data_IF_290953526191
#
_entry.id   IF_290953526191
#
_cell.length_a   1.000
_cell.length_b   1.000
_cell.length_c   1.000
_cell.angle_alpha   90.00
_cell.angle_beta   90.00
_cell.angle_gamma   90.00
#
_symmetry.space_group_name_H-M   'P 1'
#
loop_
_entity.id
_entity.type
_entity.pdbx_description
1 polymer ?
#
# COMPACT_ATOMS: atom_id res chain seq x y z
N UNK A 1 -8.53 -19.22 11.06
CA UNK A 1 -8.42 -17.42 10.24
C UNK A 1 -10.18 -16.74 10.13
N UNK A 2 -10.57 -15.87 10.56
CA UNK A 2 -12.19 -16.20 9.93
C UNK A 2 -11.73 -15.55 9.05
N UNK A 3 -12.12 -15.57 7.63
CA UNK A 3 -12.39 -15.64 6.25
C UNK A 3 -11.93 -13.53 6.15
N UNK A 4 -12.76 -13.06 6.98
CA UNK A 4 -12.57 -11.10 6.89
C UNK A 4 -11.67 -10.94 6.82
N UNK A 5 -10.52 -11.90 8.15
CA UNK A 5 -9.47 -11.24 8.13
C UNK A 5 -8.47 -11.34 7.33
N UNK A 6 -8.37 -11.98 6.46
CA UNK A 6 -7.37 -12.50 5.33
C UNK A 6 -8.14 -11.27 3.75
N UNK A 7 -9.09 -11.52 3.61
CA UNK A 7 -9.83 -10.37 2.66
C UNK A 7 -9.82 -8.66 3.41
N UNK A 8 -10.07 -8.55 4.81
CA UNK A 8 -9.29 -7.47 5.55
C UNK A 8 -7.66 -6.86 4.98
N UNK A 9 -7.44 -8.17 5.00
CA UNK A 9 -5.70 -7.35 5.28
C UNK A 9 -5.71 -6.94 3.65
N UNK A 10 -5.95 -7.83 2.64
CA UNK A 10 -5.77 -7.77 0.92
C UNK A 10 -6.94 -6.42 1.08
N UNK A 11 -8.04 -5.91 1.56
CA UNK A 11 -8.68 -4.93 1.44
C UNK A 11 -7.90 -3.26 1.61
N UNK A 12 -7.42 -3.68 3.06
CA UNK A 12 -6.38 -2.52 3.87
C UNK A 12 -5.01 -2.58 2.41
N UNK A 13 -3.95 -3.00 1.87
CA UNK A 13 -3.38 -3.19 0.84
C UNK A 13 -4.17 -2.78 -0.82
N UNK A 14 -4.96 -2.81 -0.63
CA UNK A 14 -5.67 -2.19 -1.91
C UNK A 14 -6.01 -0.67 -1.60
N UNK A 15 -6.17 -0.57 -0.45
CA UNK A 15 -7.01 0.81 0.00
C UNK A 15 -5.32 1.87 0.16
N UNK A 16 -4.50 1.25 0.99
CA UNK A 16 -3.17 1.54 0.61
C UNK A 16 -2.13 2.16 -0.31
N UNK A 17 -2.15 1.00 -1.39
CA UNK A 17 -1.78 1.20 -2.80
C UNK A 17 -2.88 2.03 -3.50
N UNK A 18 -3.82 2.24 -3.61
CA UNK A 18 -4.48 3.49 -3.99
C UNK A 18 -4.34 4.81 -3.49
N UNK A 19 -3.86 4.95 -1.88
CA UNK A 19 -3.73 5.98 -1.13
C UNK A 19 -1.74 6.33 -1.80
N UNK A 20 -1.23 5.64 -2.04
CA UNK A 20 0.34 5.48 -2.32
C UNK A 20 0.04 5.99 -3.66
N UNK A 21 -0.48 5.64 -4.43
CA UNK A 21 -1.06 5.94 -5.72
C UNK A 21 -1.17 7.47 -5.71
N UNK A 22 -2.20 7.96 -5.51
CA UNK A 22 -2.55 9.79 -5.12
C UNK A 22 -1.35 9.90 -4.56
N UNK A 23 -0.27 9.87 -3.55
CA UNK A 23 0.42 10.48 -2.90
C UNK A 23 1.95 10.14 -3.95
N UNK A 24 2.16 9.42 -5.02
CA UNK A 24 3.38 9.58 -6.11
C UNK A 24 2.60 10.51 -6.89
N UNK A 25 1.42 10.26 -7.86
CA UNK A 25 0.99 11.27 -8.43
C UNK A 25 1.04 12.77 -8.40
N UNK A 26 0.85 13.02 -6.92
CA UNK A 26 1.28 14.68 -6.32
C UNK A 26 2.64 15.21 -6.00
N UNK A 27 3.15 13.80 -5.69
CA UNK A 27 4.80 14.06 -5.41
C UNK A 27 5.72 14.73 -6.70
N UNK A 28 5.38 13.35 -7.69
CA UNK A 28 5.95 13.29 -9.02
C UNK A 28 5.78 14.70 -9.58
N UNK A 29 4.05 15.05 -9.71
CA UNK A 29 4.12 16.28 -10.61
C UNK A 29 4.38 18.07 -9.62
N UNK A 30 4.94 17.92 -8.46
CA UNK A 30 5.73 18.37 -7.57
C UNK A 30 7.30 19.10 -8.14
N UNK A 31 7.64 17.46 -7.98
CA UNK A 31 9.07 17.06 -7.68
C UNK A 31 9.71 16.97 -9.05
N UNK A 32 8.73 16.36 -10.04
CA UNK A 32 9.41 16.39 -11.63
C UNK A 32 9.13 17.33 -12.54
N UNK A 33 7.53 17.31 -12.80
CA UNK A 33 6.96 17.97 -13.44
C UNK A 33 7.11 19.71 -13.33
N UNK A 34 6.90 19.92 -12.12
CA UNK A 34 7.33 21.67 -11.93
C UNK A 34 8.47 22.10 -11.19
N UNK A 35 8.93 20.60 -11.23
CA UNK A 35 10.54 20.88 -10.45
C UNK A 35 10.72 21.49 -8.91
N UNK A 36 9.78 21.71 -8.38
CA UNK A 36 9.36 22.85 -7.53
C UNK A 36 8.71 22.39 -6.29
N UNK A 37 9.62 21.43 -5.14
CA UNK A 37 8.84 20.66 -4.50
C UNK A 37 8.16 21.47 -2.95
N UNK A 38 8.42 23.08 -3.58
CA UNK A 38 7.54 23.85 -2.69
C UNK A 38 6.25 24.17 -2.81
N UNK A 39 5.95 23.86 -4.12
CA UNK A 39 4.63 23.55 -4.71
C UNK A 39 3.86 22.91 -3.73
N UNK A 40 4.41 22.01 -3.09
CA UNK A 40 3.19 20.74 -2.33
C UNK A 40 3.15 21.53 -1.40
N UNK A 41 3.80 22.06 -0.47
CA UNK A 41 3.48 23.35 0.45
C UNK A 41 2.61 24.98 0.03
N UNK A 42 2.93 25.13 -1.14
CA UNK A 42 2.53 26.40 -1.08
C UNK A 42 0.99 26.72 -2.02
N UNK A 43 0.92 25.60 -2.49
CA UNK A 43 -0.45 25.23 -3.75
C UNK A 43 -1.60 24.39 -2.39
N UNK A 44 -2.23 25.02 -1.81
CA UNK A 44 -3.40 24.39 -0.46
C UNK A 44 -4.26 23.04 -1.43
N UNK A 45 -4.60 22.78 -2.17
CA UNK A 45 -5.27 21.27 -2.71
C UNK A 45 -4.19 20.47 -2.63
N UNK A 46 -2.77 20.43 -3.10
CA UNK A 46 -1.99 19.53 -3.40
C UNK A 46 -1.54 19.32 -1.95
N UNK A 47 -1.04 20.25 -1.24
CA UNK A 47 -0.93 20.15 0.32
C UNK A 47 -1.77 18.88 1.04
N UNK A 48 -3.08 19.43 0.85
CA UNK A 48 -3.88 18.42 1.48
C UNK A 48 -4.00 17.27 0.92
N UNK A 49 -4.03 16.82 0.13
CA UNK A 49 -4.15 15.99 -0.59
C UNK A 49 -3.04 15.36 -0.65
N UNK A 50 -2.17 15.49 -0.89
CA UNK A 50 -0.40 14.70 -0.28
C UNK A 50 -0.40 14.40 0.81
N UNK A 51 -0.60 15.08 1.76
CA UNK A 51 -0.36 14.95 3.00
C UNK A 51 -1.41 13.91 3.73
N UNK A 52 -2.62 14.19 3.70
CA UNK A 52 -4.05 13.27 3.73
C UNK A 52 -4.03 11.72 2.95
N UNK A 53 -3.71 11.43 1.93
CA UNK A 53 -3.37 10.30 1.07
C UNK A 53 -2.19 10.20 1.67
N UNK A 54 -0.98 10.31 2.15
CA UNK A 54 -0.09 9.99 3.37
C UNK A 54 -0.47 9.75 4.20
N UNK A 55 -1.33 9.93 4.94
CA UNK A 55 -1.37 9.76 6.52
C UNK A 55 -2.32 8.18 6.46
N UNK A 56 -3.29 8.33 5.92
CA UNK A 56 -4.46 7.23 5.37
C UNK A 56 -3.32 6.28 4.85
N UNK A 57 -2.28 6.22 4.14
CA UNK A 57 -1.71 5.13 3.51
C UNK A 57 -0.93 4.52 4.62
N UNK A 58 0.03 5.98 5.90
CA UNK A 58 0.59 5.36 6.82
C UNK A 58 -0.27 4.55 7.96
N UNK A 59 -1.45 4.83 7.97
CA UNK A 59 -2.97 4.06 9.30
C UNK A 59 -2.98 3.00 8.79
N UNK A 60 -3.16 2.77 7.05
CA UNK A 60 -3.17 0.97 6.64
C UNK A 60 -2.21 0.70 6.79
N UNK A 61 -0.85 1.03 6.69
CA UNK A 61 0.45 0.20 6.72
C UNK A 61 -0.11 -0.28 7.98
N UNK A 62 -0.08 0.40 9.08
CA UNK A 62 -0.22 0.15 10.71
C UNK A 62 -1.23 -0.87 10.95
N UNK A 63 -2.38 -0.71 10.44
CA UNK A 63 -3.78 -1.78 10.84
C UNK A 63 -3.03 -2.95 9.55
N UNK A 64 -2.27 -2.85 8.38
CA UNK A 64 -1.97 -4.43 8.18
C UNK A 64 -1.08 -5.23 8.69
N UNK A 65 -0.25 -3.89 9.31
CA UNK A 65 1.15 -4.60 10.02
C UNK A 65 0.66 -5.51 11.27
N UNK A 66 -0.59 -4.41 12.06
CA UNK A 66 -0.96 -5.34 13.13
C UNK A 66 -1.84 -6.30 12.81
N UNK A 67 -2.72 -6.58 11.72
CA UNK A 67 -3.04 -7.97 11.16
C UNK A 67 -2.23 -9.12 10.99
N UNK A 68 -0.98 -8.29 10.56
CA UNK A 68 -0.06 -9.34 9.83
C UNK A 68 0.63 -9.99 11.24
N UNK A 69 0.99 -9.34 12.24
CA UNK A 69 1.15 -9.53 13.53
C UNK A 69 1.29 -10.84 14.78
N UNK A 70 -0.43 -10.18 14.86
CA UNK A 70 -1.11 -10.83 15.32
C UNK A 70 -1.13 -12.30 14.50
N UNK A 71 -1.67 -12.77 13.28
CA UNK A 71 -1.56 -13.74 12.77
C UNK A 71 0.05 -14.67 12.52
N UNK A 72 1.10 -13.55 12.42
CA UNK A 72 1.95 -14.54 12.63
C UNK A 72 2.70 -15.05 13.73
N UNK A 73 1.98 -14.74 15.30
CA UNK A 73 1.96 -14.76 16.61
C UNK A 73 1.32 -16.22 17.02
N UNK A 74 -0.06 -15.93 16.09
CA UNK A 74 -0.89 -16.70 16.44
C UNK A 74 -0.82 -18.31 15.41
N UNK A 75 0.10 -18.25 14.42
CA UNK A 75 0.75 -18.86 13.75
C UNK A 75 2.08 -19.91 14.30
N UNK A 76 3.44 -18.85 15.05
CA UNK A 76 4.33 -19.46 16.23
C UNK A 76 3.89 -20.02 17.28
N UNK A 77 2.64 -19.54 17.92
CA UNK A 77 2.38 -20.26 19.46
C UNK A 77 0.84 -21.22 19.39
N UNK A 78 0.15 -20.96 18.56
CA UNK A 78 -0.85 -22.12 18.60
C UNK A 78 -1.36 -22.35 17.22
N UNK A 79 -0.53 -22.79 16.10
CA UNK A 79 -0.14 -23.04 14.66
C UNK A 79 -1.15 -22.96 14.41
N UNK A 80 -1.94 -21.40 13.90
CA UNK A 80 -3.45 -20.81 13.25
C UNK A 80 -3.32 -19.63 13.43
N UNK A 81 -3.19 -19.40 12.47
CA UNK A 81 -3.49 -19.78 11.35
C UNK A 81 -2.21 -20.91 10.86
N UNK A 82 -2.10 -21.61 9.70
CA UNK A 82 -0.76 -22.76 9.88
C UNK A 82 0.45 -22.29 9.24
N UNK A 83 1.49 -21.98 9.47
CA UNK A 83 2.49 -21.23 8.63
C UNK A 83 2.76 -22.47 7.48
N UNK A 84 2.72 -21.59 6.20
CA UNK A 84 3.02 -22.29 4.67
C UNK A 84 4.06 -22.36 4.25
N UNK A 85 5.26 -23.12 5.58
CA UNK A 85 6.66 -22.53 4.34
C UNK A 85 7.04 -23.05 3.49
N UNK A 86 6.21 -24.03 2.37
CA UNK A 86 5.88 -24.68 1.03
C UNK A 86 5.40 -23.72 0.14
N UNK A 87 4.45 -22.52 0.40
CA UNK A 87 3.36 -21.91 -0.31
C UNK A 87 4.56 -21.02 -0.78
N UNK A 88 5.07 -21.08 -2.16
CA UNK A 88 5.97 -19.93 -2.54
C UNK A 88 4.98 -18.48 -2.34
N UNK A 89 3.73 -18.41 -2.41
CA UNK A 89 2.81 -16.84 -2.59
C UNK A 89 2.91 -16.59 -0.89
N UNK A 90 2.75 -17.60 -0.19
CA UNK A 90 3.18 -17.54 0.97
C UNK A 90 4.27 -16.38 1.58
N UNK A 91 5.38 -17.46 1.31
CA UNK A 91 6.85 -16.89 1.47
C UNK A 91 7.35 -15.64 1.13
N UNK A 92 6.64 -15.48 0.02
CA UNK A 92 7.18 -14.16 -0.85
C UNK A 92 6.60 -13.20 -0.14
N UNK A 93 4.59 -12.81 0.19
CA UNK A 93 4.43 -12.11 0.96
C UNK A 93 4.70 -11.97 2.22
N UNK A 94 5.11 -12.97 3.12
CA UNK A 94 5.54 -12.95 4.65
C UNK A 94 6.85 -12.11 4.41
N UNK A 95 7.77 -12.90 4.12
CA UNK A 95 9.43 -12.66 3.87
C UNK A 95 9.89 -10.90 2.96
N UNK A 96 9.11 -10.93 2.25
CA UNK A 96 9.48 -9.35 1.14
C UNK A 96 8.27 -8.12 2.48
N UNK A 97 7.42 -8.77 3.41
CA UNK A 97 7.30 -7.75 3.98
C UNK A 97 8.18 -7.12 5.57
N UNK A 98 9.05 -8.04 5.21
CA UNK A 98 10.76 -7.30 6.49
C UNK A 98 10.68 -5.98 5.22
N UNK A 99 11.54 -6.14 4.14
CA UNK A 99 11.95 -4.88 3.65
C UNK A 99 11.39 -3.90 4.02
N UNK A 100 9.87 -4.34 3.25
CA UNK A 100 8.76 -3.01 3.12
C UNK A 100 8.79 -2.60 4.54
N UNK A 101 8.75 -3.27 6.00
CA UNK A 101 8.68 -2.56 7.37
C UNK A 101 9.97 -1.76 7.43
N UNK A 102 10.98 -2.51 6.88
CA UNK A 102 11.95 -1.27 7.35
C UNK A 102 11.91 0.10 6.36
N UNK A 103 11.34 0.24 5.28
CA UNK A 103 11.31 1.23 4.18
C UNK A 103 10.30 1.89 4.93
N UNK A 104 9.06 1.54 5.14
CA UNK A 104 8.21 2.43 6.07
C UNK A 104 8.68 2.55 7.34
N UNK A 105 9.19 2.46 8.18
CA UNK A 105 9.63 2.68 9.60
C UNK A 105 10.71 3.95 9.50
N UNK A 106 11.86 3.63 8.36
CA UNK A 106 12.61 4.92 7.94
C UNK A 106 11.77 6.15 7.53
N UNK A 107 10.68 6.02 6.52
CA UNK A 107 10.43 7.05 5.84
C UNK A 107 9.55 7.61 7.20
N UNK A 108 8.60 6.69 7.69
CA UNK A 108 8.21 7.75 8.96
C UNK A 108 8.72 8.40 9.94
N UNK A 109 9.88 7.65 10.34
CA UNK A 109 11.05 8.25 11.23
C UNK A 109 11.18 9.26 10.65
N UNK A 110 11.73 9.37 9.53
CA UNK A 110 12.09 10.73 9.00
C UNK A 110 11.59 11.68 8.75
N UNK A 111 10.23 11.64 8.64
CA UNK A 111 9.01 12.16 8.20
C UNK A 111 8.57 12.98 9.27
N UNK A 112 8.87 12.29 10.68
CA UNK A 112 8.28 13.04 11.94
C UNK A 112 9.58 13.59 12.70
N UNK A 113 10.92 12.65 12.83
CA UNK A 113 11.82 13.45 13.50
C UNK A 113 12.75 14.48 12.33
N UNK A 114 13.08 14.20 11.19
CA UNK A 114 14.15 14.93 10.19
C UNK A 114 13.79 14.63 8.94
N UNK A 115 12.69 16.26 8.67
CA UNK A 115 12.12 16.41 7.65
C UNK A 115 13.24 17.06 6.28
N UNK A 116 13.69 17.29 6.89
CA UNK A 116 14.78 18.20 6.04
C UNK A 116 15.58 17.35 5.62
N UNK A 117 16.67 16.37 6.29
CA UNK A 117 17.45 15.10 5.56
C UNK A 117 15.92 14.38 4.56
N UNK A 118 14.98 14.36 4.25
CA UNK A 118 14.35 13.54 3.82
C UNK A 118 14.08 14.11 2.61
N UNK A 119 13.74 15.42 2.54
CA UNK A 119 13.35 16.40 1.16
C UNK A 119 14.85 16.61 0.46
N UNK A 120 15.69 16.71 1.17
CA UNK A 120 17.05 17.55 0.86
C UNK A 120 17.95 15.86 0.17
N UNK A 121 18.16 14.87 1.29
CA UNK A 121 18.94 14.12 0.66
C UNK A 121 18.21 12.25 0.08
N UNK A 122 16.92 12.19 0.73
CA UNK A 122 16.04 10.60 0.60
C UNK A 122 15.11 11.14 -0.47
N UNK A 123 14.69 11.91 -1.11
CA UNK A 123 13.78 12.23 -2.52
C UNK A 123 13.38 10.62 -2.73
N UNK A 124 14.32 9.90 -2.94
CA UNK A 124 13.89 8.37 -3.99
C UNK A 124 13.05 7.75 -2.66
N UNK A 125 13.07 8.01 -1.38
CA UNK A 125 12.20 7.16 -0.08
C UNK A 125 10.98 7.48 -0.67
N UNK A 126 10.24 8.23 -1.25
CA UNK A 126 9.08 8.69 -1.91
C UNK A 126 8.33 7.54 -2.78
N UNK A 127 9.56 7.31 -3.75
CA UNK A 127 9.60 6.13 -5.13
C UNK A 127 9.65 4.72 -4.10
N UNK A 128 10.29 4.69 -3.40
CA UNK A 128 10.80 3.34 -2.57
C UNK A 128 9.48 2.71 -1.76
N UNK A 129 9.20 4.13 -1.29
CA UNK A 129 6.99 3.79 -0.42
C UNK A 129 6.36 3.11 -1.86
N UNK A 130 5.82 3.72 -2.59
CA UNK A 130 5.18 3.37 -3.86
C UNK A 130 5.68 2.28 -4.10
N UNK A 131 6.60 1.15 -4.16
CA UNK A 131 7.27 0.09 -4.62
C UNK A 131 6.74 -0.55 -3.44
N UNK A 132 7.33 -0.15 -2.33
CA UNK A 132 7.18 -1.10 -1.27
C UNK A 132 5.19 -1.33 -1.28
N UNK A 133 4.66 -0.25 -1.26
CA UNK A 133 2.90 -0.77 -1.43
C UNK A 133 2.33 -1.42 -2.70
N UNK A 134 3.39 -0.97 -3.65
CA UNK A 134 3.37 -1.79 -4.93
C UNK A 134 3.46 -3.37 -4.54
N UNK A 135 4.30 -3.86 -4.08
CA UNK A 135 4.89 -5.27 -3.92
C UNK A 135 3.68 -5.70 -2.70
N UNK A 136 3.43 -4.86 -1.46
CA UNK A 136 2.10 -5.47 -0.69
C UNK A 136 1.41 -5.55 -1.28
N UNK A 137 0.64 -4.72 -1.99
CA UNK A 137 -0.82 -4.99 -2.39
C UNK A 137 -0.65 -6.45 -3.51
N UNK A 138 0.17 -6.38 -4.58
CA UNK A 138 0.14 -7.57 -5.72
C UNK A 138 0.61 -8.46 -4.84
N UNK A 139 1.29 -8.75 -3.89
CA UNK A 139 1.67 -9.78 -3.04
C UNK A 139 0.75 -10.57 -2.73
N UNK A 140 -0.24 -9.48 -1.31
CA UNK A 140 -1.89 -9.96 -0.93
C UNK A 140 -2.56 -10.51 -1.78
N UNK A 141 -2.55 -9.53 -2.68
CA UNK A 141 -3.86 -10.09 -3.42
C UNK A 141 -3.58 -11.07 -4.09
N UNK A 142 -2.36 -11.80 -4.85
CA UNK A 142 -2.19 -12.88 -5.69
C UNK A 142 -2.05 -14.20 -4.15
N UNK A 143 -1.61 -13.67 -3.31
CA UNK A 143 -1.66 -14.66 -2.28
C UNK A 143 -2.91 -14.73 -1.21
N UNK A 144 -3.84 -13.97 -1.67
CA UNK A 144 -5.24 -14.23 -1.11
C UNK A 144 -5.80 -15.26 -2.38
N UNK A 145 -6.32 -14.80 -3.62
CA UNK A 145 -6.46 -15.56 -4.95
C UNK A 145 -6.35 -16.68 -4.94
N UNK A 146 -4.72 -17.09 -4.77
CA UNK A 146 -4.91 -18.39 -5.34
C UNK A 146 -5.14 -19.85 -3.98
N UNK A 147 -5.08 -19.08 -3.05
CA UNK A 147 -5.55 -19.72 -1.85
C UNK A 147 -7.22 -20.00 -1.60
N UNK A 148 -7.97 -19.23 -2.74
CA UNK A 148 -9.01 -19.16 -2.65
C UNK A 148 -9.28 -20.22 -4.37
N UNK A 149 -8.50 -20.87 -4.88
CA UNK A 149 -8.84 -21.70 -5.66
C UNK A 149 -9.18 -22.77 -5.68
N UNK A 150 -10.14 -23.76 -6.34
CA UNK A 150 -10.72 -25.01 -5.83
C UNK A 150 -9.35 -26.18 -5.82
N UNK A 151 -8.31 -26.24 -6.29
CA UNK A 151 -6.81 -27.15 -6.27
C UNK A 151 -6.94 -27.02 -4.75
N UNK A 152 -6.41 -25.13 -4.07
CA UNK A 152 -5.81 -25.35 -2.26
C UNK A 152 -6.50 -24.61 -1.95
N UNK A 153 -8.40 -24.80 -1.41
CA UNK A 153 -9.10 -23.90 -1.29
C UNK A 153 -8.67 -23.25 0.68
N UNK A 154 -8.13 -22.94 1.17
CA UNK A 154 -7.74 -22.79 2.61
C UNK A 154 -8.64 -21.37 2.88
N UNK A 155 -8.92 -20.59 1.83
CA UNK A 155 -10.27 -19.38 2.30
C UNK A 155 -11.20 -19.92 1.30
N UNK A 156 -12.50 -19.53 1.62
CA UNK A 156 -13.96 -19.49 0.32
C UNK A 156 -13.41 -18.51 -0.72
N UNK A 157 -14.44 -18.21 -1.53
CA UNK A 157 -14.70 -17.38 -2.59
C UNK A 157 -14.48 -16.24 -1.77
N UNK A 158 -13.79 -14.82 -2.54
CA UNK A 158 -14.23 -13.75 -1.90
C UNK A 158 -15.83 -13.16 -1.73
N UNK A 159 -15.96 -12.22 -0.86
CA UNK A 159 -16.81 -11.52 -0.84
C UNK A 159 -17.31 -10.17 -1.14
N UNK A 160 -15.91 -9.35 -1.04
CA UNK A 160 -15.97 -7.86 -1.20
C UNK A 160 -15.27 -7.56 -2.28
N UNK A 161 -13.95 -8.54 -2.60
CA UNK A 161 -12.78 -8.75 -3.47
C UNK A 161 -13.76 -9.42 -4.76
N UNK A 162 -13.05 -8.83 -5.88
CA UNK A 162 -13.85 -9.11 -7.57
C UNK A 162 -13.73 -10.62 -7.55
N UNK A 163 -14.08 -12.04 -8.24
CA UNK A 163 -13.97 -12.96 -8.21
C UNK A 163 -12.70 -13.25 -9.15
N UNK A 164 -12.37 -14.31 -9.04
CA UNK A 164 -10.64 -15.21 -9.35
C UNK A 164 -10.60 -14.65 -11.09
N UNK A 165 -11.71 -14.81 -11.74
CA UNK A 165 -11.34 -14.89 -13.49
C UNK A 165 -10.90 -13.23 -13.51
N UNK A 166 -11.48 -12.11 -12.30
CA UNK A 166 -11.03 -10.68 -12.68
C UNK A 166 -9.96 -10.30 -11.81
N UNK A 167 -9.18 -11.46 -11.48
CA UNK A 167 -7.88 -10.77 -10.47
C UNK A 167 -6.55 -10.29 -11.76
N UNK A 168 -6.90 -10.15 -12.88
CA UNK A 168 -6.11 -8.90 -13.84
C UNK A 168 -7.14 -7.93 -13.73
N UNK A 169 -7.78 -7.64 -13.42
CA UNK A 169 -8.54 -6.41 -12.99
C UNK A 169 -8.39 -5.98 -11.86
N UNK A 170 -8.30 -6.57 -10.82
CA UNK A 170 -8.41 -6.53 -9.23
C UNK A 170 -6.98 -6.00 -9.17
N UNK A 171 -5.81 -6.54 -9.68
CA UNK A 171 -4.50 -5.88 -9.43
C UNK A 171 -4.51 -4.52 -10.16
N UNK A 172 -4.99 -4.43 -11.15
CA UNK A 172 -4.83 -2.76 -11.88
C UNK A 172 -5.63 -1.48 -11.01
N UNK A 173 -6.93 -1.89 -10.49
CA UNK A 173 -8.13 -1.10 -10.09
C UNK A 173 -7.43 -0.12 -9.12
N UNK A 174 -6.69 -0.67 -7.89
CA UNK A 174 -5.68 0.70 -6.92
C UNK A 174 -5.08 1.85 -7.92
N UNK A 175 -4.14 1.07 -8.69
CA UNK A 175 -3.64 1.89 -9.43
C UNK A 175 -4.28 3.14 -10.70
N UNK A 176 -5.34 2.18 -10.97
CA UNK A 176 -6.19 3.07 -11.80
C UNK A 176 -7.50 3.97 -11.33
N UNK A 177 -7.60 4.25 -10.11
CA UNK A 177 -8.98 4.46 -9.16
C UNK A 177 -7.83 5.86 -8.54
N UNK A 178 -6.55 5.10 -7.99
CA UNK A 178 -5.76 6.67 -7.16
C UNK A 178 -5.21 7.13 -8.33
N UNK A 179 -4.81 6.85 -9.68
CA UNK A 179 -4.43 7.52 -10.87
C UNK A 179 -5.29 8.63 -10.80
N UNK A 180 -6.36 8.25 -11.41
CA UNK A 180 -7.89 8.72 -11.48
C UNK A 180 -8.14 10.52 -10.55
N UNK A 181 -7.82 9.68 -9.58
CA UNK A 181 -8.24 10.51 -8.21
C UNK A 181 -6.70 11.62 -7.93
N UNK A 182 -5.56 11.07 -8.60
CA UNK A 182 -4.83 12.15 -8.91
C UNK A 182 -4.82 12.83 -9.65
N UNK A 183 -4.85 12.83 -10.96
CA UNK A 183 -5.48 13.21 -11.99
C UNK A 183 -6.74 14.58 -11.40
N UNK A 184 -7.66 14.39 -10.92
CA UNK A 184 -8.67 15.02 -10.85
C UNK A 184 -8.17 16.28 -9.68
N UNK A 185 -7.10 15.76 -8.66
CA UNK A 185 -6.34 16.83 -7.41
C UNK A 185 -5.72 17.73 -8.79
N UNK A 186 -4.61 17.15 -9.46
CA UNK A 186 -4.18 17.70 -10.19
C UNK A 186 -5.28 19.23 -10.85
N UNK A 187 -5.51 18.54 -11.95
CA UNK A 187 -6.31 19.37 -12.56
C UNK A 187 -6.90 21.05 -11.75
N UNK A 188 -7.59 20.20 -10.36
CA UNK A 188 -8.21 21.67 -9.66
C UNK A 188 -6.96 21.98 -8.92
N UNK A 189 -5.29 21.47 -8.42
CA UNK A 189 -4.37 22.45 -8.44
C UNK A 189 -4.19 23.80 -9.51
N UNK A 190 -4.49 23.16 -10.76
CA UNK A 190 -3.55 23.73 -11.95
C UNK A 190 -4.63 25.38 -12.21
N UNK A 191 -6.52 25.29 -11.49
CA UNK A 191 -6.85 25.91 -11.74
C UNK A 191 -6.49 27.30 -10.26
N UNK A 192 -5.86 26.76 -9.42
CA UNK A 192 -6.00 27.56 -8.32
C UNK A 192 -4.49 28.42 -8.34
N UNK A 193 -4.04 29.76 -9.06
CA UNK A 193 -2.98 29.85 -9.37
C UNK A 193 -2.46 31.16 -7.81
#
# INVERSE_FOLDING_TARGET
>A
MHIEQVEFNTLITFLGMLCATVQVSTGYYAGHYKRRLAVLKTNEVLFRAHRAFGSFSTVLYILGLFAGLTGFIGALTVNKPPLELNSVSFNIHTWGSFPVLFIVAWKTHLSYFNKKVLYAKRRWLGMAMFLAWTFTWLTAAVSYYIRTLPSNPQHPPPVFLLPYEWLGVQLVLPFVFGGIIGALILRQALHMK
#
